data_IF_826181842450
#
_entry.id   IF_826181842450
#
_cell.length_a   1.000
_cell.length_b   1.000
_cell.length_c   1.000
_cell.angle_alpha   90.00
_cell.angle_beta   90.00
_cell.angle_gamma   90.00
#
_symmetry.space_group_name_H-M   'P 1'
#
loop_
_entity.id
_entity.type
_entity.pdbx_description
1 polymer ?
#
# COMPACT_ATOMS: atom_id res chain seq x y z
N UNK A 1 -13.41 22.56 -6.56
CA UNK A 1 -13.19 21.30 -5.42
C UNK A 1 -12.11 20.70 -5.59
N UNK A 2 -10.83 20.68 -4.89
CA UNK A 2 -9.78 19.82 -5.45
C UNK A 2 -10.58 18.33 -4.70
N UNK A 3 -9.79 17.47 -6.23
CA UNK A 3 -10.39 16.14 -6.01
C UNK A 3 -8.84 15.19 -5.88
N UNK A 4 -8.75 14.80 -5.13
CA UNK A 4 -7.52 13.55 -4.67
C UNK A 4 -8.44 12.07 -4.81
N UNK A 5 -7.02 11.52 -5.84
CA UNK A 5 -7.41 10.24 -6.33
C UNK A 5 -6.37 8.97 -6.18
N UNK A 6 -6.51 8.04 -5.37
CA UNK A 6 -5.14 7.57 -4.79
C UNK A 6 -5.20 6.40 -6.30
N UNK A 7 -3.72 6.60 -6.71
CA UNK A 7 -3.30 5.96 -8.31
C UNK A 7 -2.74 4.59 -8.44
N UNK A 8 -2.14 4.57 -7.26
CA UNK A 8 -1.02 3.41 -7.17
C UNK A 8 -0.84 2.74 -5.83
N UNK A 9 -0.53 1.72 -5.35
CA UNK A 9 0.25 1.08 -4.52
C UNK A 9 0.94 0.31 -5.04
N UNK A 10 2.08 -0.11 -4.04
CA UNK A 10 3.78 -0.16 -4.23
C UNK A 10 4.01 -0.91 -2.76
N UNK A 11 4.48 -2.18 -3.04
CA UNK A 11 5.22 -2.39 -2.38
C UNK A 11 7.26 -2.30 -2.91
N UNK A 12 7.90 -1.73 -2.01
CA UNK A 12 8.89 -1.01 -2.34
C UNK A 12 10.31 -1.97 -2.22
N UNK A 13 10.32 -2.36 -0.59
CA UNK A 13 11.10 -3.40 -0.01
C UNK A 13 10.32 -4.08 1.37
N UNK A 14 10.46 -5.24 0.99
CA UNK A 14 10.56 -6.40 2.03
C UNK A 14 12.09 -6.48 2.74
N UNK A 15 11.51 -6.58 4.58
CA UNK A 15 12.68 -6.43 5.26
C UNK A 15 12.17 -7.61 6.48
N UNK A 16 12.87 -8.87 5.72
CA UNK A 16 12.19 -10.10 7.18
C UNK A 16 12.99 -9.77 8.01
N UNK A 17 14.69 -9.62 8.26
CA UNK A 17 15.12 -9.80 9.87
C UNK A 17 14.91 -8.47 10.29
N UNK A 18 14.46 -7.17 10.23
CA UNK A 18 13.54 -6.30 10.41
C UNK A 18 12.22 -6.32 10.97
N UNK A 19 11.52 -7.16 10.38
CA UNK A 19 9.99 -7.65 9.99
C UNK A 19 9.50 -6.66 9.40
N UNK A 20 9.50 -5.91 8.79
CA UNK A 20 9.27 -4.70 8.58
C UNK A 20 8.89 -4.97 6.66
N UNK A 21 8.24 -3.77 6.14
CA UNK A 21 7.99 -3.51 4.75
C UNK A 21 7.66 -2.14 4.41
N UNK A 22 8.07 -1.88 3.46
CA UNK A 22 8.31 -0.35 3.05
C UNK A 22 7.16 -0.42 1.72
N UNK A 23 6.44 0.53 1.69
CA UNK A 23 5.07 0.65 1.28
C UNK A 23 4.98 2.00 0.48
N UNK A 24 4.49 2.24 -0.79
CA UNK A 24 4.04 3.91 -0.87
C UNK A 24 3.21 3.54 -2.14
N UNK A 25 2.66 5.08 -2.09
CA UNK A 25 1.15 5.46 -2.65
C UNK A 25 1.19 6.45 -3.42
N UNK A 26 0.98 6.46 -4.77
CA UNK A 26 0.94 7.55 -5.38
C UNK A 26 -0.59 7.92 -5.72
N UNK A 27 -0.63 9.46 -5.61
CA UNK A 27 -2.06 9.78 -5.12
C UNK A 27 -2.00 10.99 -6.42
N UNK A 28 -3.00 11.75 -7.50
CA UNK A 28 -3.42 12.56 -8.10
C UNK A 28 -3.84 13.13 -7.37
N UNK A 29 -3.33 14.85 -7.73
CA UNK A 29 -4.22 16.27 -6.81
C UNK A 29 -3.74 17.67 -7.92
N UNK A 30 -5.05 17.54 -8.14
CA UNK A 30 -5.08 19.47 -9.29
C UNK A 30 -3.87 18.75 -10.63
N UNK A 31 -3.73 17.61 -11.04
CA UNK A 31 -3.26 17.55 -12.53
C UNK A 31 -1.85 17.25 -12.04
N UNK A 32 -1.38 17.22 -10.62
CA UNK A 32 0.09 16.34 -10.28
C UNK A 32 0.06 15.13 -9.92
N UNK A 33 0.68 15.01 -9.94
CA UNK A 33 1.16 12.94 -9.44
C UNK A 33 1.64 13.59 -7.98
N UNK A 34 1.81 12.72 -6.83
CA UNK A 34 2.41 12.80 -5.96
C UNK A 34 2.75 11.36 -5.37
N UNK A 35 3.71 11.39 -4.26
CA UNK A 35 3.75 9.99 -4.45
C UNK A 35 4.31 10.03 -2.50
N UNK A 36 3.96 9.50 -1.62
CA UNK A 36 4.74 8.88 -0.03
C UNK A 36 4.78 7.55 0.24
N UNK A 37 5.71 6.93 0.96
CA UNK A 37 6.39 5.88 1.53
C UNK A 37 6.43 5.76 2.83
N UNK A 38 6.01 4.84 3.45
CA UNK A 38 5.45 4.31 4.91
C UNK A 38 6.16 2.75 5.31
N UNK A 39 7.09 2.37 6.27
CA UNK A 39 7.38 1.83 6.49
C UNK A 39 6.26 1.34 7.81
N UNK A 40 6.11 -0.57 7.37
CA UNK A 40 5.00 -1.08 8.17
C UNK A 40 6.10 -2.40 9.34
N UNK A 41 5.16 -2.41 9.88
CA UNK A 41 6.00 -3.73 10.72
C UNK A 41 5.28 -5.12 10.47
N UNK A 42 5.87 -6.02 10.26
CA UNK A 42 5.28 -7.26 9.92
C UNK A 42 4.44 -7.78 11.21
N UNK A 43 2.84 -7.63 11.54
CA UNK A 43 2.10 -8.07 12.65
C UNK A 43 1.43 -6.71 13.37
N UNK A 44 1.24 -5.31 12.53
CA UNK A 44 0.69 -4.04 12.80
C UNK A 44 -0.45 -4.66 12.02
N UNK A 45 -1.84 -3.43 13.32
CA UNK A 45 -3.01 -3.56 12.33
C UNK A 45 -2.98 -3.01 11.00
N UNK A 46 -3.34 -3.69 10.24
CA UNK A 46 -3.39 -3.22 8.49
C UNK A 46 -4.67 -2.09 8.65
N UNK A 47 -5.63 -2.47 9.03
CA UNK A 47 -6.34 -0.98 9.19
C UNK A 47 -6.00 0.11 9.37
N UNK A 48 -5.18 -0.06 10.79
CA UNK A 48 -4.72 1.34 11.47
C UNK A 48 -3.91 2.50 10.17
N UNK A 49 -2.82 1.07 9.38
CA UNK A 49 -2.28 1.92 8.68
C UNK A 49 -3.20 2.75 7.62
N UNK A 50 -3.65 1.58 6.61
CA UNK A 50 -4.52 2.25 5.91
C UNK A 50 -5.34 3.81 6.52
N UNK A 51 -5.99 3.70 7.41
CA UNK A 51 -6.71 5.38 8.03
C UNK A 51 -5.45 6.11 8.05
N UNK A 52 -4.14 6.13 8.69
CA UNK A 52 -2.96 6.51 9.11
C UNK A 52 -2.83 7.24 7.55
N UNK A 53 -2.64 6.58 6.22
CA UNK A 53 -2.41 6.71 5.36
C UNK A 53 -2.91 7.86 4.35
N UNK A 54 -4.65 7.66 4.27
CA UNK A 54 -5.45 8.26 4.33
C UNK A 54 -5.27 9.84 4.84
N UNK A 55 -5.23 9.65 6.09
CA UNK A 55 -5.07 10.76 7.21
C UNK A 55 -3.57 11.76 6.73
N UNK A 56 -2.30 11.22 6.51
CA UNK A 56 -1.43 11.90 6.18
C UNK A 56 -1.37 12.04 4.65
N UNK A 57 -2.74 11.92 3.76
CA UNK A 57 -2.84 12.46 2.40
C UNK A 57 -3.55 13.89 3.00
N UNK A 58 -4.41 14.06 3.98
CA UNK A 58 -5.63 14.65 3.89
C UNK A 58 -4.65 16.19 4.75
N UNK A 59 -3.52 15.56 5.60
CA UNK A 59 -2.52 16.40 6.42
C UNK A 59 -1.35 16.97 4.91
N UNK A 60 -1.05 16.43 4.28
CA UNK A 60 0.14 16.94 3.38
C UNK A 60 -0.84 17.60 2.18
N UNK A 61 -2.04 17.13 1.67
CA UNK A 61 -2.88 18.11 0.96
C UNK A 61 -3.29 19.58 1.45
N UNK A 62 -2.97 19.71 2.93
CA UNK A 62 -3.77 20.83 3.80
C UNK A 62 -4.97 21.19 3.96
N UNK A 63 -5.94 20.04 3.68
CA UNK A 63 -7.45 20.75 3.58
C UNK A 63 -8.22 19.76 4.10
N UNK A 64 -8.72 20.13 5.16
CA UNK A 64 -9.74 19.51 6.22
C UNK A 64 -10.90 18.60 5.38
N UNK A 65 -11.29 18.93 4.35
CA UNK A 65 -12.68 18.45 3.29
C UNK A 65 -12.35 18.20 2.25
N UNK A 66 -10.93 17.60 1.47
CA UNK A 66 -11.02 16.61 0.90
C UNK A 66 -11.91 15.41 0.41
N UNK A 67 -12.54 15.40 -0.50
CA UNK A 67 -13.31 13.98 -1.33
C UNK A 67 -11.99 13.11 -1.36
N UNK A 68 -11.78 12.30 -0.63
CA UNK A 68 -11.00 11.33 -1.60
C UNK A 68 -12.17 10.86 -2.77
N UNK A 69 -11.90 10.90 -3.50
CA UNK A 69 -13.00 9.74 -4.97
C UNK A 69 -12.87 8.69 -4.50
N UNK A 70 -14.56 7.77 -4.36
CA UNK A 70 -14.35 6.67 -3.90
C UNK A 70 -13.64 6.24 -2.45
N UNK A 71 -13.79 6.96 -1.75
CA UNK A 71 -12.71 6.70 -0.59
C UNK A 71 -12.83 5.21 -0.04
N UNK A 72 -14.27 4.84 -0.06
CA UNK A 72 -14.73 3.86 0.74
C UNK A 72 -14.20 2.21 -0.08
N UNK A 73 -14.53 2.54 -1.19
CA UNK A 73 -13.85 1.89 -1.90
C UNK A 73 -12.35 1.62 -2.34
N UNK A 74 -11.93 2.69 -2.32
CA UNK A 74 -10.18 2.70 -2.24
C UNK A 74 -9.70 2.13 -0.82
N UNK A 75 -10.31 2.55 0.39
CA UNK A 75 -9.91 1.73 1.41
C UNK A 75 -10.48 0.17 1.46
N UNK A 76 -11.20 0.37 1.10
CA UNK A 76 -11.16 -1.44 1.34
C UNK A 76 -10.16 -2.73 0.25
N UNK A 77 -10.31 -1.96 -1.39
CA UNK A 77 -9.18 -2.57 -2.16
C UNK A 77 -8.21 -2.48 -1.04
N UNK A 78 -7.83 -1.22 -0.75
CA UNK A 78 -5.99 -1.13 0.39
C UNK A 78 -6.02 -2.00 1.22
N UNK A 79 -6.87 -2.32 1.76
CA UNK A 79 -6.95 -3.02 3.01
C UNK A 79 -7.29 -4.63 2.76
N UNK A 80 -7.70 -4.88 1.64
CA UNK A 80 -7.72 -6.38 0.81
C UNK A 80 -6.37 -6.92 0.57
N UNK A 81 -5.66 -6.10 -0.38
CA UNK A 81 -5.21 -6.12 -1.00
C UNK A 81 -3.31 -5.95 -0.16
N UNK A 82 -3.18 -5.36 0.98
CA UNK A 82 -2.25 -5.46 2.47
C UNK A 82 -2.74 -7.00 2.99
N UNK A 83 -3.54 -7.15 3.54
CA UNK A 83 -4.37 -8.45 4.40
C UNK A 83 -3.41 -9.53 3.76
N UNK A 84 -3.86 -9.44 2.13
CA UNK A 84 -2.87 -10.54 1.20
C UNK A 84 -1.52 -10.56 1.03
N UNK A 85 -1.26 -9.83 1.31
CA UNK A 85 0.13 -9.13 1.74
C UNK A 85 0.71 -10.36 2.54
N UNK A 86 0.35 -9.88 3.67
CA UNK A 86 0.76 -10.16 5.18
C UNK A 86 0.25 -11.48 5.38
N UNK A 87 -0.47 -12.27 4.69
CA UNK A 87 -0.30 -13.69 4.80
C UNK A 87 0.71 -14.45 3.75
N UNK A 88 0.66 -14.05 2.63
CA UNK A 88 2.15 -14.48 1.54
C UNK A 88 3.64 -14.15 2.72
N UNK A 89 3.64 -12.93 3.53
CA UNK A 89 4.86 -13.09 4.04
C UNK A 89 4.73 -13.94 5.42
N UNK A 90 3.72 -14.13 6.28
CA UNK A 90 3.78 -14.95 6.86
C UNK A 90 4.01 -16.48 6.29
N UNK A 91 3.75 -16.87 4.99
CA UNK A 91 3.46 -18.31 4.30
C UNK A 91 5.19 -18.26 4.28
N UNK A 92 5.80 -16.75 3.58
CA UNK A 92 7.41 -16.84 3.31
C UNK A 92 8.22 -17.41 4.89
N UNK A 93 7.93 -16.96 5.68
CA UNK A 93 8.32 -17.24 7.11
C UNK A 93 8.37 -18.47 7.32
N UNK A 94 7.51 -19.44 6.69
CA UNK A 94 7.91 -20.79 7.20
C UNK A 94 8.39 -21.90 6.22
N UNK A 95 8.92 -20.98 5.15
CA UNK A 95 9.00 -22.04 3.94
C UNK A 95 11.07 -22.30 4.69
N UNK A 96 11.24 -23.49 4.53
CA UNK A 96 12.37 -24.12 4.50
C UNK A 96 13.46 -23.80 3.76
N UNK A 97 12.82 -24.21 2.09
CA UNK A 97 13.57 -24.24 1.13
C UNK A 97 14.16 -23.14 0.64
N UNK A 98 15.29 -23.15 -0.01
CA UNK A 98 16.18 -21.46 -0.30
C UNK A 98 15.20 -21.13 -1.70
N UNK A 99 15.38 -21.82 -2.41
CA UNK A 99 14.84 -21.61 -4.00
C UNK A 99 13.47 -21.00 -4.13
N UNK A 100 12.29 -21.64 -2.98
CA UNK A 100 10.92 -21.16 -3.32
C UNK A 100 11.34 -20.13 -2.45
N UNK A 101 11.86 -19.85 -1.43
CA UNK A 101 11.96 -18.78 -0.43
C UNK A 101 12.45 -17.49 -1.57
N UNK A 102 13.57 -17.47 -2.33
CA UNK A 102 13.75 -16.60 -3.15
C UNK A 102 12.87 -16.17 -4.29
N UNK A 103 12.12 -17.43 -4.77
CA UNK A 103 11.14 -16.86 -6.11
C UNK A 103 10.18 -15.68 -5.38
N UNK A 104 9.75 -16.85 -3.78
CA UNK A 104 7.95 -16.21 -3.19
C UNK A 104 9.02 -14.54 -2.56
N UNK A 105 9.80 -14.23 -2.34
CA UNK A 105 10.75 -12.92 -1.59
C UNK A 105 10.90 -11.84 -2.79
N UNK A 106 11.34 -12.20 -4.50
CA UNK A 106 11.21 -11.29 -5.18
C UNK A 106 10.01 -11.41 -5.67
N UNK A 107 8.68 -11.99 -5.49
CA UNK A 107 8.00 -11.80 -6.03
C UNK A 107 6.63 -10.64 -5.11
N UNK A 108 7.25 -10.65 -4.12
CA UNK A 108 6.91 -9.48 -2.91
C UNK A 108 6.83 -8.16 -3.21
N UNK A 109 8.36 -8.12 -3.33
CA UNK A 109 9.10 -6.89 -3.72
C UNK A 109 9.01 -6.27 -5.07
N UNK A 110 8.47 -7.14 -6.45
CA UNK A 110 7.68 -6.77 -7.47
C UNK A 110 6.39 -6.38 -7.39
N UNK A 111 5.54 -6.47 -6.20
CA UNK A 111 4.08 -6.07 -6.06
C UNK A 111 3.65 -4.67 -6.63
N UNK A 112 3.13 -4.51 -7.47
CA UNK A 112 2.44 -3.00 -8.02
C UNK A 112 1.00 -3.12 -8.53
N UNK A 113 0.13 -2.43 -7.43
CA UNK A 113 -1.70 -2.29 -8.27
C UNK A 113 -1.76 -1.15 -8.21
N UNK A 114 -2.33 -0.62 -9.96
CA UNK A 114 -2.97 0.18 -10.15
C UNK A 114 -4.65 -0.10 -9.65
N UNK A 115 -4.73 1.39 -9.08
CA UNK A 115 -5.91 1.72 -8.44
C UNK A 115 -6.79 2.56 -9.01
N UNK A 116 -6.61 2.90 -10.24
CA UNK A 116 -7.51 3.10 -11.16
C UNK A 116 -7.55 2.27 -12.25
N UNK A 117 -8.92 2.02 -12.07
CA UNK A 117 -9.69 1.56 -13.53
C UNK A 117 -9.53 1.89 -14.99
N UNK A 118 -8.73 1.79 -15.32
CA UNK A 118 -8.58 2.52 -17.21
C UNK A 118 -10.01 1.59 -17.63
N UNK A 119 -11.08 2.52 -17.61
CA UNK A 119 -12.31 1.55 -18.17
C UNK A 119 -11.64 1.78 -19.78
N UNK A 120 -11.59 0.91 -20.51
CA UNK A 120 -11.30 0.84 -21.45
C UNK A 120 -12.34 0.18 -22.22
#
# INVERSE_FOLDING_TARGET
MVKVVITEFKVEKLNLGQKSIDVSFAYDQDGSRNKFTKKLMIGENVVNFVLAAISDIKKVTGMPLVQIEKEEDTREKMVNTINRLFVEIKDLQKIKESEKYMKQYSRINSYKVSLLEFNK
#
